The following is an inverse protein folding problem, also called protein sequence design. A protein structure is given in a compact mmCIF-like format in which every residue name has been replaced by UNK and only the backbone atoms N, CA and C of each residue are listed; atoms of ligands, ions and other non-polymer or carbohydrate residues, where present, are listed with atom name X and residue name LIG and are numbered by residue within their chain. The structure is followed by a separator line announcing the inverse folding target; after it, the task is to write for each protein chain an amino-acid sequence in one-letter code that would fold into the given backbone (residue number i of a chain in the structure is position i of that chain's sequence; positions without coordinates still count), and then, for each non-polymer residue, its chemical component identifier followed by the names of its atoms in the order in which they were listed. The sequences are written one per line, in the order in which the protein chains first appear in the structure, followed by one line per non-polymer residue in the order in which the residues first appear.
data_IF_029016895254
#
_entry.id   IF_029016895254
#
_cell.length_a   1.000
_cell.length_b   1.000
_cell.length_c   1.000
_cell.angle_alpha   90.00
_cell.angle_beta   90.00
_cell.angle_gamma   90.00
#
_symmetry.space_group_name_H-M   'P 1'
#
loop_
_entity.id
_entity.type
_entity.pdbx_description
1 polymer ?
2 non-polymer ?
3 non-polymer ?
4 water ?
#
# COMPACT_ATOMS: atom_id res chain seq x y z
N UNK A 2 34.27 -13.45 -1.20
CA UNK A 2 34.08 -12.16 -1.83
C UNK A 2 32.72 -12.26 -2.50
N UNK A 3 32.07 -11.12 -2.62
CA UNK A 3 30.76 -11.12 -3.30
C UNK A 3 30.70 -9.93 -4.15
N UNK A 4 30.35 -10.14 -5.41
CA UNK A 4 30.04 -9.13 -6.32
C UNK A 4 28.49 -8.98 -6.30
N UNK A 5 28.02 -7.78 -5.91
CA UNK A 5 26.64 -7.47 -5.93
C UNK A 5 26.21 -6.69 -7.21
N UNK A 6 25.11 -7.09 -7.79
CA UNK A 6 24.56 -6.25 -8.90
C UNK A 6 23.08 -6.12 -8.61
N UNK A 7 22.54 -4.96 -8.99
CA UNK A 7 21.12 -4.82 -8.99
C UNK A 7 20.70 -4.78 -10.47
N UNK A 8 19.80 -5.68 -10.91
CA UNK A 8 19.26 -5.69 -12.26
C UNK A 8 17.70 -5.73 -12.31
N UNK A 9 17.16 -5.59 -13.51
CA UNK A 9 15.68 -5.78 -13.72
C UNK A 9 15.30 -7.27 -13.86
N UNK A 10 14.25 -7.64 -13.19
CA UNK A 10 13.74 -8.96 -13.30
C UNK A 10 12.67 -8.90 -14.34
N UNK A 11 12.25 -10.05 -14.91
CA UNK A 11 11.21 -10.04 -15.90
C UNK A 11 9.93 -9.76 -15.12
N UNK A 12 8.86 -9.24 -15.77
CA UNK A 12 7.61 -9.06 -15.04
C UNK A 12 7.13 -10.34 -14.35
N UNK A 13 6.41 -10.24 -13.24
CA UNK A 13 5.83 -11.46 -12.65
C UNK A 13 4.50 -11.77 -13.37
N UNK A 14 4.01 -13.00 -13.09
CA UNK A 14 2.67 -13.44 -13.48
C UNK A 14 1.68 -12.55 -12.68
N UNK A 15 0.58 -12.16 -13.31
CA UNK A 15 -0.42 -11.40 -12.58
C UNK A 15 -0.79 -12.07 -11.21
N UNK A 16 -0.59 -11.40 -10.06
CA UNK A 16 -1.06 -11.83 -8.70
C UNK A 16 -0.46 -13.12 -8.18
N UNK A 17 0.85 -13.14 -8.21
CA UNK A 17 1.63 -14.20 -7.74
C UNK A 17 1.73 -14.06 -6.21
N UNK A 20 -2.13 -17.97 -2.42
CA UNK A 20 -3.35 -18.01 -1.59
C UNK A 20 -4.60 -17.57 -2.34
N UNK A 21 -5.74 -17.59 -1.64
CA UNK A 21 -6.99 -17.33 -2.33
C UNK A 21 -7.53 -15.94 -2.03
N UNK A 22 -8.86 -15.79 -2.07
CA UNK A 22 -9.53 -14.54 -1.61
C UNK A 22 -9.48 -14.36 -0.09
N UNK A 23 -9.43 -13.10 0.35
CA UNK A 23 -9.25 -12.74 1.73
C UNK A 23 -10.48 -13.18 2.49
N UNK A 24 -10.29 -13.53 3.76
CA UNK A 24 -11.37 -13.89 4.57
C UNK A 24 -12.11 -12.70 5.12
N UNK A 25 -13.25 -12.98 5.73
CA UNK A 25 -14.03 -11.91 6.37
C UNK A 25 -13.17 -11.02 7.31
N UNK A 26 -12.41 -11.65 8.23
CA UNK A 26 -11.59 -10.94 9.25
C UNK A 26 -10.35 -10.24 8.69
N UNK A 27 -9.58 -10.96 7.87
CA UNK A 27 -8.44 -10.35 7.14
C UNK A 27 -8.92 -9.09 6.31
N UNK A 28 -10.06 -9.24 5.62
CA UNK A 28 -10.70 -8.05 4.91
C UNK A 28 -11.10 -6.89 5.90
N UNK A 29 -11.67 -7.24 7.08
CA UNK A 29 -12.07 -6.26 8.07
C UNK A 29 -10.79 -5.55 8.58
N UNK A 30 -9.77 -6.34 8.85
CA UNK A 30 -8.47 -5.79 9.36
C UNK A 30 -7.83 -4.77 8.36
N UNK A 31 -7.59 -5.21 7.11
CA UNK A 31 -6.95 -4.30 6.14
C UNK A 31 -7.80 -3.12 5.78
N UNK A 32 -9.14 -3.27 5.67
CA UNK A 32 -10.02 -2.17 5.59
C UNK A 32 -9.74 -1.12 6.69
N UNK A 33 -9.60 -1.66 7.93
CA UNK A 33 -9.37 -0.74 9.04
C UNK A 33 -8.11 0.05 8.89
N UNK A 34 -7.06 -0.61 8.43
CA UNK A 34 -5.85 0.12 8.14
C UNK A 34 -5.87 1.16 7.00
N UNK A 35 -6.56 0.75 5.90
CA UNK A 35 -6.75 1.71 4.81
C UNK A 35 -7.59 2.92 5.24
N UNK A 36 -8.49 2.74 6.20
CA UNK A 36 -9.29 3.82 6.76
C UNK A 36 -8.43 4.80 7.43
N UNK A 37 -7.43 4.32 8.13
CA UNK A 37 -6.48 5.24 8.78
C UNK A 37 -5.70 6.12 7.76
N UNK A 38 -5.15 5.52 6.66
CA UNK A 38 -4.46 6.27 5.69
C UNK A 38 -5.38 7.12 4.76
N UNK A 39 -6.70 6.86 4.86
CA UNK A 39 -7.76 7.50 4.03
C UNK A 39 -8.04 9.01 4.36
N UNK A 40 -7.17 9.55 5.15
CA UNK A 40 -7.39 10.93 5.69
C UNK A 40 -6.30 11.72 5.07
N UNK A 41 -6.60 12.88 4.37
CA UNK A 41 -5.56 13.62 3.75
C UNK A 41 -4.48 14.19 4.73
N UNK A 42 -4.94 14.54 5.94
CA UNK A 42 -4.00 15.05 6.93
C UNK A 42 -3.06 13.98 7.32
N UNK A 43 -3.56 12.78 7.51
CA UNK A 43 -2.70 11.70 7.94
C UNK A 43 -1.70 11.39 6.86
N UNK A 44 -2.17 11.36 5.59
CA UNK A 44 -1.22 11.10 4.51
C UNK A 44 -0.21 12.19 4.36
N UNK A 45 -0.60 13.45 4.61
CA UNK A 45 0.33 14.53 4.56
C UNK A 45 1.44 14.41 5.71
N UNK A 46 0.95 14.02 6.92
CA UNK A 46 1.87 13.67 8.03
C UNK A 46 2.90 12.67 7.50
N UNK A 47 2.36 11.60 6.93
CA UNK A 47 3.28 10.59 6.42
C UNK A 47 4.26 11.13 5.39
N UNK A 48 3.84 11.99 4.45
CA UNK A 48 4.78 12.60 3.57
C UNK A 48 5.91 13.27 4.25
N UNK A 49 5.63 13.89 5.42
CA UNK A 49 6.72 14.65 6.04
C UNK A 49 7.65 13.78 6.83
N UNK A 50 7.14 12.67 7.29
CA UNK A 50 8.06 11.66 7.95
C UNK A 50 8.93 11.05 6.93
N UNK A 51 8.32 10.84 5.76
CA UNK A 51 9.07 10.30 4.65
C UNK A 51 10.12 11.20 4.04
N UNK A 52 9.80 12.48 3.83
CA UNK A 52 10.71 13.47 3.36
C UNK A 52 11.90 13.71 4.37
N UNK A 53 11.75 13.40 5.65
CA UNK A 53 12.86 13.53 6.55
C UNK A 53 13.72 12.25 6.67
N UNK A 54 13.56 11.29 5.77
CA UNK A 54 14.23 10.07 5.82
C UNK A 54 13.74 9.10 6.89
N UNK A 55 12.53 9.32 7.43
CA UNK A 55 11.94 8.49 8.44
C UNK A 55 12.72 8.57 9.73
N UNK A 56 13.27 9.73 9.97
CA UNK A 56 13.90 10.03 11.23
C UNK A 56 12.81 10.25 12.23
N UNK A 57 13.10 10.12 13.47
CA UNK A 57 12.05 10.36 14.47
C UNK A 57 11.79 11.83 14.55
N UNK A 58 10.54 12.17 14.92
CA UNK A 58 10.15 13.56 15.01
C UNK A 58 9.22 13.76 16.27
N UNK A 59 9.30 14.96 16.69
CA UNK A 59 8.46 15.43 17.79
C UNK A 59 7.23 16.06 17.20
N UNK A 60 6.18 16.20 18.00
CA UNK A 60 4.99 16.90 17.59
C UNK A 60 5.38 18.37 17.24
N UNK A 61 6.18 19.08 18.01
CA UNK A 61 6.47 20.45 17.63
C UNK A 61 7.22 20.57 16.28
N UNK A 62 8.03 19.55 15.97
CA UNK A 62 8.68 19.51 14.66
C UNK A 62 7.70 19.28 13.57
N UNK A 63 6.71 18.43 13.81
CA UNK A 63 5.68 18.16 12.76
C UNK A 63 4.78 19.33 12.61
N UNK A 64 4.46 20.02 13.74
CA UNK A 64 3.67 21.24 13.57
C UNK A 64 4.37 22.24 12.69
N UNK A 65 5.69 22.38 12.86
CA UNK A 65 6.45 23.29 11.98
C UNK A 65 6.51 22.85 10.53
N UNK A 66 6.70 21.54 10.30
CA UNK A 66 6.72 21.00 8.93
C UNK A 66 5.35 21.11 8.24
N UNK A 67 4.26 21.06 8.97
CA UNK A 67 2.88 20.90 8.36
C UNK A 67 2.06 22.22 8.32
N UNK A 68 2.35 23.08 9.27
CA UNK A 68 1.58 24.38 9.37
C UNK A 68 0.27 24.10 9.98
N UNK A 69 0.10 23.00 10.75
CA UNK A 69 -1.21 22.74 11.44
C UNK A 69 -0.94 22.80 12.92
N UNK A 70 -1.99 22.97 13.71
CA UNK A 70 -1.70 23.07 15.11
C UNK A 70 -1.25 21.83 15.80
N UNK A 71 -0.69 21.99 16.98
CA UNK A 71 -0.32 20.83 17.78
C UNK A 71 -1.46 19.93 18.08
N UNK A 72 -2.65 20.46 18.48
CA UNK A 72 -3.73 19.57 18.81
C UNK A 72 -4.21 18.69 17.61
N UNK A 73 -4.24 19.29 16.45
CA UNK A 73 -4.58 18.57 15.23
C UNK A 73 -3.61 17.42 14.99
N UNK A 74 -2.35 17.76 15.07
CA UNK A 74 -1.26 16.76 14.68
C UNK A 74 -1.28 15.63 15.74
N UNK A 75 -1.44 16.03 17.00
CA UNK A 75 -1.60 15.00 18.04
C UNK A 75 -2.77 14.05 17.84
N UNK A 76 -3.99 14.54 17.48
CA UNK A 76 -5.12 13.71 17.24
C UNK A 76 -4.82 12.59 16.25
N UNK A 77 -4.08 13.02 15.24
CA UNK A 77 -3.78 12.14 14.10
C UNK A 77 -2.61 11.21 14.39
N UNK A 78 -1.55 11.70 15.05
CA UNK A 78 -0.49 10.83 15.55
C UNK A 78 -1.06 9.72 16.44
N UNK A 79 -2.04 10.00 17.30
CA UNK A 79 -2.59 8.88 18.09
C UNK A 79 -3.30 7.79 17.30
N UNK A 80 -4.00 8.17 16.25
CA UNK A 80 -4.75 7.26 15.43
C UNK A 80 -3.72 6.37 14.68
N UNK A 81 -2.64 7.03 14.30
CA UNK A 81 -1.56 6.37 13.47
C UNK A 81 -0.80 5.41 14.36
N UNK A 82 -0.57 5.82 15.61
CA UNK A 82 0.22 4.94 16.60
C UNK A 82 -0.62 3.84 17.01
N UNK A 83 -1.92 4.10 17.29
CA UNK A 83 -2.83 3.05 17.68
C UNK A 83 -2.97 1.95 16.64
N UNK A 84 -2.97 2.33 15.39
CA UNK A 84 -3.09 1.35 14.33
C UNK A 84 -1.86 0.56 14.13
N UNK A 85 -0.76 1.08 14.54
CA UNK A 85 0.56 0.44 14.34
C UNK A 85 1.49 0.92 13.30
N UNK A 86 1.15 2.07 12.66
CA UNK A 86 2.05 2.65 11.64
C UNK A 86 3.20 3.44 12.19
N UNK A 87 3.05 3.90 13.49
CA UNK A 87 4.12 4.63 14.20
C UNK A 87 4.34 4.06 15.63
N UNK A 88 5.55 4.25 16.12
CA UNK A 88 5.97 3.91 17.52
C UNK A 88 6.10 5.20 18.25
N UNK A 89 5.69 5.23 19.50
CA UNK A 89 5.89 6.39 20.37
C UNK A 89 7.07 6.08 21.31
N UNK A 90 8.09 6.93 21.32
CA UNK A 90 9.25 6.89 22.23
C UNK A 90 9.08 8.11 23.29
N UNK A 91 8.43 7.80 24.35
CA UNK A 91 7.96 8.75 25.30
C UNK A 91 8.92 9.14 26.41
N UNK A 92 9.96 8.35 26.69
CA UNK A 92 10.97 8.80 27.68
C UNK A 92 11.48 10.19 27.27
N UNK A 93 12.06 10.93 28.23
CA UNK A 93 12.56 12.24 28.04
C UNK A 93 11.64 13.37 28.13
N UNK A 94 12.18 14.53 27.83
CA UNK A 94 11.41 15.78 27.85
C UNK A 94 10.50 16.01 26.63
N UNK A 95 10.93 15.50 25.49
CA UNK A 95 10.19 15.68 24.28
C UNK A 95 9.92 14.28 23.72
N UNK A 96 8.67 13.93 23.48
CA UNK A 96 8.23 12.63 22.97
C UNK A 96 8.58 12.58 21.45
N UNK A 97 9.19 11.45 21.04
CA UNK A 97 9.34 11.21 19.65
C UNK A 97 8.42 10.18 19.09
N UNK A 98 8.12 10.34 17.79
CA UNK A 98 7.41 9.33 17.04
C UNK A 98 8.29 8.87 15.89
N UNK A 99 8.17 7.55 15.63
CA UNK A 99 9.06 6.85 14.61
C UNK A 99 8.09 6.05 13.70
N UNK A 100 8.27 6.11 12.37
CA UNK A 100 7.57 5.26 11.42
C UNK A 100 8.02 3.88 11.68
N UNK A 101 7.06 2.98 11.57
CA UNK A 101 7.29 1.51 11.58
C UNK A 101 7.06 1.03 10.13
N UNK A 102 7.99 0.31 9.56
CA UNK A 102 7.79 -0.15 8.21
C UNK A 102 6.83 -1.27 8.04
N UNK A 103 6.56 -2.04 9.11
CA UNK A 103 5.83 -3.35 8.94
C UNK A 103 4.45 -3.34 8.33
N UNK A 104 3.58 -2.42 8.80
CA UNK A 104 2.24 -2.46 8.26
C UNK A 104 2.19 -1.95 6.81
N UNK A 105 3.08 -1.02 6.50
CA UNK A 105 3.15 -0.49 5.09
C UNK A 105 3.47 -1.68 4.19
N UNK A 106 4.44 -2.53 4.61
CA UNK A 106 4.71 -3.70 3.74
C UNK A 106 3.57 -4.68 3.62
N UNK A 107 2.78 -4.91 4.69
CA UNK A 107 1.63 -5.78 4.58
C UNK A 107 0.60 -5.20 3.60
N UNK A 108 0.40 -3.84 3.67
CA UNK A 108 -0.51 -3.24 2.74
C UNK A 108 -0.06 -3.27 1.26
N UNK A 109 1.26 -3.15 1.05
CA UNK A 109 1.80 -3.37 -0.26
C UNK A 109 1.47 -4.80 -0.75
N UNK A 110 1.65 -5.73 0.10
CA UNK A 110 1.25 -7.12 -0.31
C UNK A 110 -0.19 -7.20 -0.68
N UNK A 111 -1.09 -6.67 0.12
CA UNK A 111 -2.48 -6.69 -0.20
C UNK A 111 -2.75 -6.09 -1.55
N UNK A 112 -1.98 -5.11 -1.95
CA UNK A 112 -2.27 -4.38 -3.17
C UNK A 112 -1.40 -4.94 -4.32
N UNK A 113 -0.89 -6.14 -4.22
CA UNK A 113 0.03 -6.71 -5.29
C UNK A 113 -0.86 -7.26 -6.42
N UNK A 114 -1.67 -6.46 -7.00
CA UNK A 114 -2.62 -6.84 -8.01
C UNK A 114 -2.01 -6.48 -9.35
N UNK A 115 -1.77 -7.42 -10.26
CA UNK A 115 -1.23 -7.12 -11.54
C UNK A 115 0.14 -7.68 -11.62
N UNK A 116 0.74 -7.63 -12.81
CA UNK A 116 2.13 -8.08 -13.00
C UNK A 116 3.01 -7.04 -12.36
N UNK A 117 3.93 -7.44 -11.50
CA UNK A 117 4.95 -6.52 -10.96
C UNK A 117 6.33 -6.55 -11.63
N UNK A 118 6.93 -5.36 -11.67
CA UNK A 118 8.19 -5.06 -12.22
C UNK A 118 9.05 -4.97 -10.97
N UNK A 119 10.02 -5.85 -10.77
CA UNK A 119 10.84 -5.81 -9.60
C UNK A 119 12.32 -5.72 -9.95
N UNK A 120 13.14 -5.20 -9.01
CA UNK A 120 14.58 -5.33 -9.06
C UNK A 120 14.96 -6.75 -8.59
N UNK A 121 16.09 -7.23 -9.10
CA UNK A 121 16.65 -8.45 -8.61
C UNK A 121 18.05 -8.15 -8.14
N UNK A 122 18.38 -8.55 -6.94
CA UNK A 122 19.67 -8.30 -6.30
C UNK A 122 20.41 -9.66 -6.50
N UNK A 123 21.42 -9.69 -7.37
CA UNK A 123 22.27 -10.87 -7.62
C UNK A 123 23.52 -10.77 -6.71
N UNK A 124 23.75 -11.87 -5.99
CA UNK A 124 24.83 -11.93 -5.14
C UNK A 124 25.84 -12.94 -5.83
N UNK A 125 26.91 -12.45 -6.30
CA UNK A 125 27.88 -13.32 -7.04
C UNK A 125 29.00 -13.66 -6.07
N UNK A 126 28.89 -14.85 -5.47
CA UNK A 126 29.89 -15.29 -4.48
C UNK A 126 31.05 -15.84 -5.17
N UNK A 127 32.24 -15.39 -4.80
CA UNK A 127 33.44 -15.92 -5.46
C UNK A 127 34.60 -15.83 -4.52
N UNK B 3 14.36 -15.49 -4.91
CA UNK B 3 13.31 -15.49 -3.86
C UNK B 3 12.78 -14.03 -3.61
N UNK B 4 11.47 -13.84 -3.46
CA UNK B 4 10.98 -12.51 -3.05
C UNK B 4 11.40 -12.14 -1.66
N UNK B 5 11.78 -10.89 -1.43
CA UNK B 5 12.32 -10.53 -0.07
C UNK B 5 11.88 -9.09 0.20
N UNK B 6 11.25 -8.83 1.32
CA UNK B 6 11.12 -7.43 1.72
C UNK B 6 12.35 -7.04 2.48
N UNK B 7 13.04 -6.02 2.04
CA UNK B 7 14.30 -5.58 2.60
C UNK B 7 14.04 -4.27 3.33
N UNK B 8 14.77 -4.00 4.41
CA UNK B 8 14.78 -2.66 5.07
C UNK B 8 15.70 -1.71 4.33
N UNK B 9 15.32 -0.46 4.20
CA UNK B 9 16.07 0.54 3.51
C UNK B 9 16.72 1.55 4.53
N UNK B 10 17.84 1.09 5.08
CA UNK B 10 18.46 1.72 6.23
C UNK B 10 19.25 3.01 5.93
N UNK B 11 19.39 3.43 4.66
CA UNK B 11 20.00 4.68 4.34
C UNK B 11 18.81 5.66 4.29
N UNK B 12 18.84 6.77 5.10
CA UNK B 12 17.71 7.70 5.03
C UNK B 12 17.42 8.30 3.62
N UNK B 13 18.38 8.41 2.74
CA UNK B 13 18.16 8.94 1.40
C UNK B 13 17.40 7.93 0.57
N UNK B 14 17.60 6.64 0.77
CA UNK B 14 16.95 5.56 0.03
C UNK B 14 15.55 5.15 0.65
N UNK B 15 15.41 5.31 1.98
CA UNK B 15 14.37 4.81 2.75
C UNK B 15 12.97 4.99 2.12
N UNK B 16 12.76 6.20 1.65
CA UNK B 16 11.44 6.50 1.11
C UNK B 16 11.63 7.16 -0.25
N UNK B 17 12.62 6.68 -1.02
CA UNK B 17 12.99 7.41 -2.17
C UNK B 17 11.85 7.31 -3.26
N UNK B 18 11.13 6.21 -3.35
CA UNK B 18 9.98 6.13 -4.28
C UNK B 18 8.62 6.70 -3.73
N UNK B 19 8.48 6.86 -2.42
CA UNK B 19 7.17 7.32 -1.87
C UNK B 19 7.13 8.82 -1.69
N UNK B 20 8.25 9.40 -1.42
CA UNK B 20 8.34 10.84 -1.09
C UNK B 20 7.73 11.77 -2.08
N UNK B 21 8.05 11.53 -3.36
CA UNK B 21 7.48 12.39 -4.33
C UNK B 21 5.97 12.29 -4.41
N UNK B 22 5.35 11.07 -4.60
CA UNK B 22 3.89 11.07 -4.74
C UNK B 22 3.30 11.47 -3.41
N UNK B 23 3.94 11.17 -2.26
CA UNK B 23 3.32 11.53 -1.02
C UNK B 23 3.31 13.08 -0.88
N UNK B 24 4.35 13.63 -1.36
CA UNK B 24 4.57 15.16 -1.25
C UNK B 24 3.78 15.98 -2.26
N UNK B 25 3.33 15.32 -3.29
CA UNK B 25 2.69 15.98 -4.39
C UNK B 25 1.30 16.41 -4.00
N UNK B 26 0.78 17.32 -4.84
CA UNK B 26 -0.58 17.82 -4.64
C UNK B 26 -1.61 16.72 -5.03
N UNK B 27 -1.15 15.58 -5.51
CA UNK B 27 -2.02 14.41 -5.69
C UNK B 27 -2.24 13.62 -4.35
N UNK B 28 -1.57 14.08 -3.24
CA UNK B 28 -1.70 13.32 -2.04
C UNK B 28 -3.16 13.23 -1.49
N UNK B 29 -3.96 14.28 -1.71
CA UNK B 29 -5.33 14.22 -1.25
C UNK B 29 -6.11 13.14 -2.07
N UNK B 30 -5.76 12.98 -3.37
CA UNK B 30 -6.32 11.93 -4.20
C UNK B 30 -5.93 10.56 -3.72
N UNK B 31 -4.60 10.34 -3.40
CA UNK B 31 -4.20 9.12 -2.83
C UNK B 31 -4.98 8.76 -1.56
N UNK B 32 -5.18 9.73 -0.67
CA UNK B 32 -5.96 9.45 0.50
C UNK B 32 -7.42 9.12 0.19
N UNK B 33 -8.03 9.80 -0.82
CA UNK B 33 -9.35 9.37 -1.23
C UNK B 33 -9.33 7.93 -1.75
N UNK B 34 -8.26 7.51 -2.44
CA UNK B 34 -8.24 6.14 -2.88
C UNK B 34 -8.16 5.19 -1.73
N UNK B 35 -7.32 5.43 -0.67
CA UNK B 35 -7.26 4.53 0.44
C UNK B 35 -8.62 4.45 1.21
N UNK B 36 -9.39 5.57 1.19
CA UNK B 36 -10.68 5.65 1.80
C UNK B 36 -11.66 4.71 1.07
N UNK B 37 -11.53 4.65 -0.27
CA UNK B 37 -12.29 3.79 -1.08
C UNK B 37 -11.98 2.33 -0.73
N UNK B 38 -10.71 2.03 -0.50
CA UNK B 38 -10.26 0.74 -0.13
C UNK B 38 -10.59 0.34 1.31
N UNK B 39 -10.95 1.28 2.17
CA UNK B 39 -11.24 0.98 3.58
C UNK B 39 -12.64 0.51 3.73
N UNK B 40 -13.08 -0.45 2.93
CA UNK B 40 -14.35 -1.13 3.12
C UNK B 40 -14.04 -2.65 2.93
N UNK B 41 -14.38 -3.48 3.84
CA UNK B 41 -14.10 -4.93 3.72
C UNK B 41 -14.65 -5.67 2.54
N UNK B 42 -15.91 -5.37 2.18
CA UNK B 42 -16.55 -6.03 1.04
C UNK B 42 -15.71 -5.65 -0.23
N UNK B 43 -15.32 -4.35 -0.34
CA UNK B 43 -14.53 -3.95 -1.51
C UNK B 43 -13.25 -4.68 -1.63
N UNK B 44 -12.61 -4.90 -0.53
CA UNK B 44 -11.34 -5.63 -0.55
C UNK B 44 -11.52 -7.06 -0.97
N UNK B 45 -12.56 -7.68 -0.45
CA UNK B 45 -12.96 -9.04 -0.93
C UNK B 45 -13.33 -9.15 -2.41
N UNK B 46 -14.00 -8.17 -2.94
CA UNK B 46 -14.25 -8.15 -4.35
C UNK B 46 -12.92 -8.15 -5.00
N UNK B 47 -12.03 -7.23 -4.59
CA UNK B 47 -10.67 -7.27 -5.21
C UNK B 47 -9.98 -8.58 -5.14
N UNK B 48 -10.08 -9.21 -3.98
CA UNK B 48 -9.65 -10.63 -3.81
C UNK B 48 -10.19 -11.66 -4.69
N UNK B 49 -11.52 -11.63 -4.84
CA UNK B 49 -12.11 -12.63 -5.77
C UNK B 49 -11.60 -12.36 -7.22
N UNK B 50 -11.43 -11.06 -7.60
CA UNK B 50 -10.99 -10.76 -8.92
C UNK B 50 -9.60 -11.20 -9.16
N UNK B 51 -8.73 -10.94 -8.21
CA UNK B 51 -7.36 -11.32 -8.36
C UNK B 51 -7.21 -12.88 -8.27
N UNK B 52 -7.97 -13.52 -7.39
CA UNK B 52 -7.93 -14.97 -7.27
C UNK B 52 -8.35 -15.65 -8.59
N UNK B 53 -9.07 -14.94 -9.44
CA UNK B 53 -9.33 -15.38 -10.81
C UNK B 53 -8.37 -14.93 -11.90
N UNK B 54 -7.13 -14.69 -11.55
CA UNK B 54 -6.17 -14.35 -12.57
C UNK B 54 -6.43 -12.96 -13.15
N UNK B 55 -7.35 -12.16 -12.55
CA UNK B 55 -7.66 -10.80 -12.99
C UNK B 55 -8.41 -10.69 -14.30
N UNK B 56 -9.03 -11.76 -14.71
CA UNK B 56 -9.98 -11.69 -15.83
C UNK B 56 -11.20 -10.89 -15.51
N UNK B 57 -11.87 -10.40 -16.54
CA UNK B 57 -13.11 -9.72 -16.36
C UNK B 57 -14.18 -10.64 -15.87
N UNK B 58 -14.98 -10.22 -14.89
CA UNK B 58 -16.03 -11.04 -14.27
C UNK B 58 -17.33 -10.21 -14.29
N UNK B 59 -18.48 -10.86 -14.50
CA UNK B 59 -19.78 -10.22 -14.33
C UNK B 59 -20.27 -10.06 -12.88
N UNK B 60 -21.12 -9.10 -12.67
CA UNK B 60 -21.78 -8.99 -11.36
C UNK B 60 -22.45 -10.29 -10.91
N UNK B 61 -23.12 -10.99 -11.79
CA UNK B 61 -23.80 -12.30 -11.48
C UNK B 61 -22.83 -13.32 -10.95
N UNK B 62 -21.65 -13.37 -11.53
CA UNK B 62 -20.66 -14.32 -11.08
C UNK B 62 -20.14 -13.93 -9.67
N UNK B 63 -20.00 -12.63 -9.44
CA UNK B 63 -19.43 -12.23 -8.15
C UNK B 63 -20.51 -12.41 -7.06
N UNK B 64 -21.80 -12.21 -7.42
CA UNK B 64 -22.85 -12.36 -6.36
C UNK B 64 -22.90 -13.89 -5.99
N UNK B 65 -22.78 -14.77 -6.95
CA UNK B 65 -22.71 -16.19 -6.65
C UNK B 65 -21.48 -16.51 -5.73
N UNK B 66 -20.32 -15.97 -6.08
CA UNK B 66 -19.05 -16.28 -5.36
C UNK B 66 -19.11 -15.75 -3.92
N UNK B 67 -19.68 -14.54 -3.75
CA UNK B 67 -19.62 -13.94 -2.47
C UNK B 67 -20.82 -14.10 -1.52
N UNK B 68 -21.97 -14.56 -2.09
CA UNK B 68 -23.21 -14.62 -1.34
C UNK B 68 -23.84 -13.32 -0.96
N UNK B 69 -23.42 -12.22 -1.68
CA UNK B 69 -23.98 -10.91 -1.38
C UNK B 69 -24.99 -10.56 -2.46
N UNK B 70 -25.92 -9.65 -2.21
CA UNK B 70 -26.93 -9.38 -3.19
C UNK B 70 -26.42 -8.62 -4.46
N UNK B 71 -27.16 -8.70 -5.56
CA UNK B 71 -26.70 -7.99 -6.74
C UNK B 71 -26.69 -6.42 -6.46
N UNK B 72 -27.73 -5.84 -5.84
CA UNK B 72 -27.55 -4.36 -5.53
C UNK B 72 -26.28 -4.06 -4.66
N UNK B 73 -25.90 -4.96 -3.77
CA UNK B 73 -24.73 -4.69 -2.94
C UNK B 73 -23.47 -4.68 -3.77
N UNK B 74 -23.26 -5.79 -4.50
CA UNK B 74 -22.07 -5.87 -5.31
C UNK B 74 -22.05 -4.79 -6.38
N UNK B 75 -23.19 -4.53 -7.03
CA UNK B 75 -23.22 -3.51 -8.04
C UNK B 75 -22.83 -2.14 -7.44
N UNK B 76 -23.23 -1.85 -6.20
CA UNK B 76 -22.93 -0.53 -5.59
C UNK B 76 -21.36 -0.42 -5.48
N UNK B 77 -20.77 -1.50 -5.00
CA UNK B 77 -19.32 -1.55 -4.68
C UNK B 77 -18.56 -1.47 -5.99
N UNK B 78 -19.05 -2.16 -7.01
CA UNK B 78 -18.38 -2.15 -8.24
C UNK B 78 -18.37 -0.73 -8.86
N UNK B 79 -19.50 -0.07 -8.69
CA UNK B 79 -19.63 1.27 -9.27
C UNK B 79 -18.53 2.21 -8.51
N UNK B 80 -18.44 2.13 -7.20
CA UNK B 80 -17.53 2.99 -6.44
C UNK B 80 -16.07 2.66 -6.84
N UNK B 81 -15.75 1.39 -7.04
CA UNK B 81 -14.43 1.01 -7.39
C UNK B 81 -14.03 1.41 -8.84
N UNK B 82 -15.02 1.32 -9.72
CA UNK B 82 -14.85 1.78 -11.12
C UNK B 82 -14.71 3.37 -11.15
N UNK B 83 -15.50 4.09 -10.39
CA UNK B 83 -15.40 5.56 -10.43
C UNK B 83 -14.00 5.90 -9.89
N UNK B 84 -13.52 5.12 -8.94
CA UNK B 84 -12.18 5.40 -8.36
C UNK B 84 -11.05 5.09 -9.27
N UNK B 85 -11.30 4.26 -10.28
CA UNK B 85 -10.30 3.85 -11.25
C UNK B 85 -9.63 2.50 -10.95
N UNK B 86 -10.05 1.79 -9.86
CA UNK B 86 -9.53 0.48 -9.59
C UNK B 86 -9.92 -0.60 -10.62
N UNK B 87 -11.12 -0.34 -11.18
CA UNK B 87 -11.76 -1.33 -12.15
C UNK B 87 -12.17 -0.56 -13.36
N UNK B 88 -12.37 -1.29 -14.43
CA UNK B 88 -13.16 -0.60 -15.50
C UNK B 88 -13.99 -1.69 -16.12
N UNK B 89 -14.81 -1.24 -17.04
CA UNK B 89 -15.82 -2.14 -17.56
C UNK B 89 -15.35 -2.58 -18.97
N UNK B 90 -15.60 -3.81 -19.28
CA UNK B 90 -15.30 -4.31 -20.65
C UNK B 90 -16.51 -5.18 -21.13
N UNK B 91 -16.92 -5.03 -22.36
CA UNK B 91 -18.15 -5.65 -22.82
C UNK B 91 -17.92 -7.04 -23.22
N UNK B 92 -18.90 -7.89 -23.05
CA UNK B 92 -18.88 -9.17 -23.69
C UNK B 92 -20.24 -9.27 -24.42
N UNK B 93 -20.29 -8.87 -25.72
CA UNK B 93 -21.56 -8.66 -26.35
C UNK B 93 -22.24 -7.52 -25.58
N UNK B 94 -23.49 -7.72 -25.17
CA UNK B 94 -24.19 -6.79 -24.33
C UNK B 94 -24.04 -7.05 -22.84
N UNK B 95 -23.31 -8.09 -22.43
CA UNK B 95 -23.10 -8.24 -20.99
C UNK B 95 -21.91 -7.37 -20.53
N UNK B 96 -22.07 -6.68 -19.40
CA UNK B 96 -20.97 -5.84 -18.85
C UNK B 96 -20.12 -6.68 -17.88
N UNK B 97 -18.78 -6.80 -18.13
CA UNK B 97 -17.85 -7.43 -17.17
C UNK B 97 -17.02 -6.34 -16.49
N UNK B 98 -16.48 -6.66 -15.30
CA UNK B 98 -15.56 -5.74 -14.62
C UNK B 98 -14.20 -6.34 -14.50
N UNK B 99 -13.15 -5.54 -14.77
CA UNK B 99 -11.81 -6.06 -14.62
C UNK B 99 -10.96 -5.05 -13.84
N UNK B 100 -10.15 -5.62 -13.00
CA UNK B 100 -9.19 -4.83 -12.28
C UNK B 100 -8.19 -4.15 -13.23
N UNK B 101 -7.91 -2.93 -12.90
CA UNK B 101 -6.84 -2.14 -13.55
C UNK B 101 -5.58 -2.14 -12.61
N UNK B 102 -4.44 -2.62 -13.05
CA UNK B 102 -3.18 -2.68 -12.32
C UNK B 102 -2.51 -1.36 -12.00
N UNK B 103 -2.71 -0.40 -12.87
CA UNK B 103 -2.12 0.95 -12.71
C UNK B 103 -2.19 1.62 -11.36
N UNK B 104 -3.40 1.89 -10.85
CA UNK B 104 -3.54 2.53 -9.55
C UNK B 104 -2.89 1.70 -8.47
N UNK B 105 -2.93 0.40 -8.59
CA UNK B 105 -2.41 -0.39 -7.50
C UNK B 105 -0.95 -0.20 -7.46
N UNK B 106 -0.30 -0.22 -8.62
CA UNK B 106 1.16 0.04 -8.68
C UNK B 106 1.52 1.43 -8.11
N UNK B 107 0.72 2.40 -8.37
CA UNK B 107 0.94 3.72 -7.84
C UNK B 107 0.83 3.69 -6.30
N UNK B 108 -0.20 3.05 -5.77
CA UNK B 108 -0.44 2.92 -4.29
C UNK B 108 0.73 2.17 -3.64
N UNK B 109 1.22 1.08 -4.26
CA UNK B 109 2.45 0.42 -3.78
C UNK B 109 3.63 1.30 -3.60
N UNK B 110 3.83 2.26 -4.54
CA UNK B 110 4.88 3.24 -4.46
C UNK B 110 4.65 4.24 -3.30
N UNK B 111 3.44 4.65 -3.09
CA UNK B 111 3.15 5.64 -2.02
C UNK B 111 3.43 5.04 -0.63
N UNK B 112 3.28 3.71 -0.58
CA UNK B 112 3.43 2.91 0.65
C UNK B 112 4.87 2.28 0.78
N UNK B 113 5.83 2.69 -0.01
CA UNK B 113 7.20 2.22 0.10
C UNK B 113 7.87 3.11 1.12
N UNK B 114 7.63 2.73 2.37
CA UNK B 114 8.02 3.50 3.53
C UNK B 114 9.00 2.66 4.40
N UNK B 115 10.25 2.76 4.05
CA UNK B 115 11.34 2.13 4.86
C UNK B 115 11.66 0.70 4.43
N UNK B 116 11.01 0.18 3.42
CA UNK B 116 11.18 -1.21 3.00
C UNK B 116 10.64 -1.32 1.60
N UNK B 117 11.08 -2.35 0.87
CA UNK B 117 10.65 -2.56 -0.48
C UNK B 117 10.82 -4.07 -0.76
N UNK B 118 10.13 -4.50 -1.80
CA UNK B 118 10.19 -5.92 -2.31
C UNK B 118 11.07 -5.96 -3.46
N UNK B 119 11.99 -6.95 -3.45
CA UNK B 119 12.81 -7.30 -4.60
C UNK B 119 13.04 -8.80 -4.55
N UNK B 120 13.64 -9.27 -5.63
CA UNK B 120 14.04 -10.72 -5.76
C UNK B 120 15.54 -10.83 -5.40
N UNK B 121 15.85 -11.82 -4.60
CA UNK B 121 17.21 -12.13 -4.19
C UNK B 121 17.69 -13.35 -5.00
N UNK B 122 18.85 -13.25 -5.63
CA UNK B 122 19.32 -14.43 -6.38
C UNK B 122 20.78 -14.62 -5.99
N UNK B 123 21.12 -15.76 -5.37
CA UNK B 123 22.59 -16.03 -5.09
C UNK B 123 23.16 -16.92 -6.16
N UNK B 124 24.40 -16.61 -6.50
CA UNK B 124 25.15 -17.28 -7.58
C UNK B 124 26.48 -17.69 -6.96
N UNK B 125 26.86 -18.94 -7.30
CA UNK B 125 28.20 -19.40 -6.97
C UNK B 125 29.05 -19.64 -8.22
N UNK B 126 30.30 -19.50 -7.95
CA UNK B 126 31.31 -19.50 -9.05
C UNK B 126 32.45 -20.46 -8.67
N UNK B 127 33.14 -21.02 -9.64
CA UNK B 127 34.20 -21.98 -9.18
C UNK B 127 35.28 -21.90 -10.16
X LIG C 1 -4.25 -11.15 -11.12
X LIG D 1 -10.67 18.68 15.00
X LIG D 1 -9.82 17.67 14.18
X LIG D 1 -9.73 18.18 12.83
X LIG D 1 -8.44 17.66 14.78
X LIG D 1 -10.35 16.23 14.06
X LIG D 1 -11.81 16.16 13.62
X LIG D 1 -12.11 16.90 12.39
X LIG D 1 -12.29 14.77 13.50
X LIG E 1 11.81 7.16 4.87
#
# INVERSE_FOLDING_TARGET
MTTLHTIQLANPTECCTLATGPLSSDESEHYADLFKVLGDPVRLRILSQLAAGGCGPVSVNELTDLMGLSQPTISHHLKKMTEAGFLDRVPEGRVVLHRVRPELFAELRTVLQIGSMELLEHHHHHH
MTTLHTIQLANPTECCTLATGPLSSDESEHYADLFKVLGDPVRLRILSQLAAGGCGPVSVNELTDLMGLSQPTISHHLKKMTEAGFLDRVPEGRVVLHRVRPELFAELRTVLQIGSMELLEHHHHHH
ARS AS
MPD C1 C2 O2 CM C3 C4 O4 C5
ARS AS
#
